data_IF_714154948404
#
_entry.id   IF_714154948404
#
_cell.length_a   1.000
_cell.length_b   1.000
_cell.length_c   1.000
_cell.angle_alpha   90.00
_cell.angle_beta   90.00
_cell.angle_gamma   90.00
#
_symmetry.space_group_name_H-M   'P 1'
#
loop_
_entity.id
_entity.type
_entity.pdbx_description
1 polymer ?
#
# COMPACT_ATOMS: atom_id res chain seq x y z
N UNK A 1 -8.36 -1.95 -5.78
CA UNK A 1 -7.25 -2.28 -6.87
C UNK A 1 -6.29 -3.58 -7.10
N UNK A 2 -6.63 -4.62 -5.13
CA UNK A 2 -5.45 -5.10 -4.61
C UNK A 2 -4.74 -6.42 -5.68
N UNK A 3 -6.16 -6.91 -6.27
CA UNK A 3 -5.81 -8.14 -7.10
C UNK A 3 -5.07 -7.87 -8.11
N UNK A 4 -5.07 -6.64 -9.05
CA UNK A 4 -4.15 -6.30 -9.85
C UNK A 4 -2.43 -6.10 -9.46
N UNK A 5 -2.55 -5.56 -8.39
CA UNK A 5 -1.20 -5.54 -7.87
C UNK A 5 -0.61 -6.60 -7.62
N UNK A 6 -1.46 -8.02 -6.93
CA UNK A 6 -0.96 -9.09 -7.16
C UNK A 6 0.20 -9.62 -8.42
N UNK A 7 -1.32 -9.77 -9.04
CA UNK A 7 -0.96 -9.80 -10.76
C UNK A 7 0.50 -9.30 -11.29
N UNK A 8 0.44 -7.79 -11.20
CA UNK A 8 1.81 -6.70 -11.63
C UNK A 8 3.10 -7.70 -10.67
N UNK A 9 2.73 -7.58 -9.48
CA UNK A 9 3.90 -8.39 -8.98
C UNK A 9 4.58 -9.36 -8.95
N UNK A 10 3.39 -10.38 -9.21
CA UNK A 10 4.40 -11.74 -10.13
C UNK A 10 4.97 -11.53 -11.33
N UNK A 11 4.44 -10.47 -12.55
CA UNK A 11 4.90 -10.65 -13.54
C UNK A 11 6.61 -9.69 -13.09
N UNK A 12 6.65 -8.86 -12.31
CA UNK A 12 7.43 -8.22 -11.84
C UNK A 12 8.64 -9.08 -11.50
N UNK A 13 8.21 -10.14 -10.48
CA UNK A 13 9.37 -11.38 -10.08
C UNK A 13 9.97 -11.86 -11.61
N UNK A 14 9.19 -11.98 -12.61
CA UNK A 14 9.18 -13.19 -13.69
C UNK A 14 10.20 -12.42 -14.57
N UNK A 15 10.57 -10.65 -14.12
CA UNK A 15 11.44 -10.39 -15.07
C UNK A 15 13.08 -9.83 -13.91
N UNK A 16 13.04 -10.96 -13.07
CA UNK A 16 14.25 -10.80 -12.24
C UNK A 16 14.53 -9.03 -11.89
N UNK A 17 13.59 -8.09 -11.79
CA UNK A 17 13.77 -7.01 -11.40
C UNK A 17 13.79 -6.56 -9.90
N UNK A 18 14.76 -6.04 -9.53
CA UNK A 18 14.60 -5.33 -8.23
C UNK A 18 13.52 -4.12 -8.26
N UNK A 19 12.74 -4.65 -8.27
CA UNK A 19 11.51 -3.45 -7.79
C UNK A 19 10.57 -3.71 -6.70
N UNK A 20 10.40 -2.80 -5.27
CA UNK A 20 9.83 -2.53 -4.52
C UNK A 20 8.61 -1.91 -5.01
N UNK A 21 7.47 -2.67 -4.19
CA UNK A 21 6.20 -1.85 -3.93
C UNK A 21 5.79 -1.19 -2.92
N UNK A 22 5.22 -0.05 -2.80
CA UNK A 22 5.17 -0.12 -1.75
C UNK A 22 3.60 0.74 -1.91
N UNK A 23 2.53 0.78 -0.64
CA UNK A 23 1.47 0.69 -0.63
C UNK A 23 1.20 1.78 0.62
N UNK A 24 0.66 3.05 0.67
CA UNK A 24 0.44 3.03 1.77
C UNK A 24 -0.91 3.53 1.74
N UNK A 25 -1.09 3.56 3.05
CA UNK A 25 -2.63 3.34 4.01
C UNK A 25 -3.11 4.66 3.17
N UNK A 26 -4.62 5.00 3.22
CA UNK A 26 -5.42 6.23 3.77
C UNK A 26 -6.34 6.32 4.39
N UNK A 27 -6.11 5.28 5.46
CA UNK A 27 -7.29 5.78 6.94
C UNK A 27 -5.71 4.89 8.15
N UNK A 28 -5.23 5.46 8.18
CA UNK A 28 -4.16 4.86 9.17
C UNK A 28 -4.10 4.96 10.39
N UNK A 29 -5.69 5.59 10.40
CA UNK A 29 -6.72 5.02 12.23
C UNK A 29 -6.85 3.63 12.22
N UNK A 30 -7.30 3.13 11.58
CA UNK A 30 -8.41 1.64 11.37
C UNK A 30 -6.89 0.80 10.29
N UNK A 31 -6.07 1.07 9.92
CA UNK A 31 -4.81 0.05 8.96
C UNK A 31 -3.84 -0.09 9.69
N UNK A 32 -4.17 -1.00 10.66
CA UNK A 32 -2.84 -1.39 11.67
C UNK A 32 -2.50 -2.52 11.01
N UNK A 33 -1.08 -2.71 11.43
CA UNK A 33 0.03 -3.30 10.92
C UNK A 33 -0.46 -5.10 10.47
N UNK A 34 -1.75 -5.29 11.98
CA UNK A 34 -2.05 -7.05 11.84
C UNK A 34 -3.30 -6.52 10.35
N UNK A 35 -3.92 -5.40 10.33
CA UNK A 35 -5.34 -5.60 9.58
C UNK A 35 -4.53 -5.59 8.04
N UNK A 36 -3.66 -4.34 7.86
CA UNK A 36 -2.60 -4.62 6.57
C UNK A 36 -2.12 -6.36 5.73
N UNK A 37 -1.31 -6.61 7.31
CA UNK A 37 -1.02 -8.03 7.26
C UNK A 37 -1.67 -8.91 6.63
N UNK A 38 -2.90 -8.92 7.64
CA UNK A 38 -4.21 -9.70 6.60
C UNK A 38 -4.53 -9.24 5.25
N UNK A 39 -5.06 -8.28 5.12
CA UNK A 39 -5.57 -7.36 4.10
C UNK A 39 -4.58 -7.92 2.39
N UNK A 40 -2.92 -8.15 3.25
CA UNK A 40 -2.55 -8.40 2.01
C UNK A 40 -1.88 -9.56 1.96
N UNK A 41 -1.88 -10.67 3.23
CA UNK A 41 -2.28 -12.11 2.69
C UNK A 41 -3.03 -12.73 1.73
N UNK A 42 -4.72 -12.26 2.10
CA UNK A 42 -5.98 -12.47 1.30
C UNK A 42 -5.84 -11.87 -0.47
N UNK A 43 -5.11 -11.21 -0.81
CA UNK A 43 -4.51 -10.88 -2.23
C UNK A 43 -3.30 -11.64 -2.26
N UNK A 44 -2.99 -11.99 -2.10
CA UNK A 44 -1.81 -13.16 -2.20
C UNK A 44 -0.41 -12.19 -2.60
N UNK A 45 0.08 -10.71 -1.68
CA UNK A 45 1.16 -10.33 -1.05
C UNK A 45 2.23 -11.01 -1.43
N UNK A 46 3.11 -11.63 -1.80
CA UNK A 46 5.05 -11.28 -1.78
C UNK A 46 4.91 -10.56 -0.59
N UNK A 47 5.94 -10.19 0.39
CA UNK A 47 6.12 -9.57 1.71
C UNK A 47 7.59 -9.47 1.50
N UNK A 48 8.46 -10.23 0.44
CA UNK A 48 9.83 -10.32 0.35
C UNK A 48 10.05 -8.75 -0.57
N UNK A 49 9.37 -8.05 -1.34
CA UNK A 49 9.46 -7.03 -1.84
C UNK A 49 8.01 -6.31 -2.25
N UNK A 50 6.86 -6.36 -1.82
CA UNK A 50 5.95 -5.54 -1.17
C UNK A 50 5.50 -5.36 0.64
N UNK A 51 5.77 -4.02 0.73
CA UNK A 51 5.42 -3.05 1.63
C UNK A 51 4.13 -2.38 1.87
N UNK A 52 3.61 -2.58 3.26
CA UNK A 52 2.30 -1.77 3.72
C UNK A 52 2.65 -0.76 4.73
N UNK A 53 1.96 0.74 4.51
CA UNK A 53 3.10 1.79 5.39
C UNK A 53 1.47 2.38 6.09
N UNK A 54 1.79 2.49 7.42
CA UNK A 54 0.42 3.28 7.73
C UNK A 54 0.68 3.93 9.25
N UNK A 55 1.75 4.09 9.58
CA UNK A 55 2.25 4.53 10.72
C UNK A 55 2.41 6.42 10.83
N UNK A 56 1.43 7.23 10.68
CA UNK A 56 1.30 8.37 10.06
C UNK A 56 0.08 8.91 10.57
N UNK A 57 0.08 10.43 11.10
CA UNK A 57 -1.28 10.85 11.58
C UNK A 57 -2.20 11.17 9.91
N UNK A 58 -3.19 11.46 10.05
CA UNK A 58 -4.48 11.38 8.55
C UNK A 58 -3.57 12.69 8.11
N UNK A 59 -3.49 13.81 8.42
CA UNK A 59 -3.10 15.29 7.93
C UNK A 59 -1.35 14.46 7.18
N UNK A 60 -0.76 13.52 8.00
CA UNK A 60 0.75 13.42 6.57
C UNK A 60 0.40 12.59 5.77
N UNK A 61 -0.46 11.51 5.63
CA UNK A 61 -1.15 11.18 4.25
C UNK A 61 -1.43 12.12 3.30
N UNK A 62 -2.25 12.99 3.63
CA UNK A 62 -3.37 13.74 3.20
C UNK A 62 -2.17 14.84 2.41
N UNK A 63 -1.79 15.18 3.17
CA UNK A 63 -0.41 16.07 2.18
C UNK A 63 0.76 15.20 1.51
N UNK A 64 1.01 14.11 2.02
CA UNK A 64 1.78 13.47 1.11
C UNK A 64 1.32 12.75 -0.63
N UNK A 65 -0.09 12.34 -0.25
CA UNK A 65 -0.78 12.14 -1.38
C UNK A 65 -0.97 13.23 -2.60
N UNK A 66 -1.24 14.17 -2.17
CA UNK A 66 -1.69 15.49 -2.01
C UNK A 66 -0.30 15.86 -2.86
N UNK A 67 0.51 16.05 -2.37
CA UNK A 67 2.41 16.70 -2.96
C UNK A 67 2.35 15.51 -4.25
N UNK A 68 2.83 14.55 -3.64
CA UNK A 68 3.89 13.20 -4.76
C UNK A 68 2.85 12.88 -5.67
N UNK A 69 1.63 12.49 -5.58
CA UNK A 69 0.73 11.59 -6.35
C UNK A 69 -0.11 12.93 -6.72
N UNK A 70 -0.46 13.87 -6.44
CA UNK A 70 -1.61 14.70 -7.23
C UNK A 70 -3.33 14.24 -6.50
N UNK A 71 -3.25 13.50 -5.60
CA UNK A 71 -4.45 12.78 -5.43
C UNK A 71 -5.23 13.22 -3.68
N UNK A 72 -6.24 13.01 -3.85
CA UNK A 72 -7.12 13.67 -3.09
C UNK A 72 -7.64 12.71 -2.06
N UNK A 73 -7.22 12.59 -0.85
CA UNK A 73 -7.32 11.54 0.29
C UNK A 73 -8.04 12.59 1.12
N UNK A 74 -9.17 11.86 1.97
CA UNK A 74 -10.31 12.57 2.67
C UNK A 74 -10.37 11.49 4.03
N UNK A 75 -10.08 11.68 5.23
CA UNK A 75 -10.81 11.03 6.49
C UNK A 75 -12.24 10.79 6.19
N UNK A 76 -12.35 8.80 6.35
CA UNK A 76 -13.35 8.49 6.46
C UNK A 76 -14.45 8.76 7.68
N UNK A 77 -15.44 9.23 8.01
CA UNK A 77 -15.52 9.59 9.26
C UNK A 77 -16.55 8.24 10.16
#
# INVERSE_FOLDING_TARGET
MTANMAKLQEKMNELDSDVSVVSFSVDPKNDNSAALKEYGNKFGADFSNRHFLSRYLQEEIQEFAKTSFKALVQSTL
#
